data_IF_993293906206
#
_entry.id   IF_993293906206
#
_cell.length_a   1.000
_cell.length_b   1.000
_cell.length_c   1.000
_cell.angle_alpha   90.00
_cell.angle_beta   90.00
_cell.angle_gamma   90.00
#
_symmetry.space_group_name_H-M   'P 1'
#
loop_
_entity.id
_entity.type
_entity.pdbx_description
1 polymer ?
#
# COMPACT_ATOMS: atom_id res chain seq x y z
N UNK A 1 -8.95 15.33 -7.39
CA UNK A 1 -8.40 13.94 -7.06
C UNK A 1 -7.07 14.31 -5.95
N UNK A 2 -6.46 13.62 -5.65
CA UNK A 2 -5.48 13.53 -4.69
C UNK A 2 -4.54 12.52 -5.13
N UNK A 3 -3.29 12.51 -4.30
CA UNK A 3 -1.70 11.95 -4.97
C UNK A 3 -0.93 12.85 -3.91
N UNK A 4 0.18 11.23 -2.94
CA UNK A 4 0.72 11.69 -2.45
C UNK A 4 2.34 10.80 -2.88
N UNK A 5 3.25 11.67 -2.42
CA UNK A 5 4.58 10.59 -2.42
C UNK A 5 4.84 11.03 -0.94
N UNK A 6 5.96 10.01 -0.61
CA UNK A 6 6.73 9.46 0.69
C UNK A 6 8.20 9.90 0.54
N UNK A 7 8.82 10.57 1.31
CA UNK A 7 10.16 10.96 1.21
C UNK A 7 10.27 11.94 0.15
N UNK A 8 11.24 11.77 -0.67
CA UNK A 8 11.86 12.66 -1.70
C UNK A 8 11.28 12.12 -3.41
N UNK A 9 11.32 13.11 -3.99
CA UNK A 9 10.60 12.89 -5.38
C UNK A 9 9.58 13.60 -5.50
N UNK A 10 9.04 14.29 -5.00
CA UNK A 10 7.58 15.39 -4.72
C UNK A 10 7.69 16.40 -6.10
N UNK A 11 8.80 17.28 -5.81
CA UNK A 11 9.28 18.51 -6.80
C UNK A 11 9.60 17.89 -7.99
N UNK A 12 9.90 16.35 -8.51
CA UNK A 12 10.50 15.69 -9.66
C UNK A 12 8.63 15.79 -9.98
N UNK A 13 8.00 15.21 -9.55
CA UNK A 13 6.50 14.95 -9.99
C UNK A 13 6.15 15.95 -10.46
N UNK A 14 6.03 17.31 -9.36
CA UNK A 14 5.36 18.18 -9.51
C UNK A 14 5.94 18.95 -11.18
N UNK A 15 7.49 19.21 -11.41
CA UNK A 15 7.93 19.39 -12.50
C UNK A 15 7.57 18.99 -13.77
N UNK A 16 7.39 17.41 -13.83
CA UNK A 16 6.87 16.41 -14.89
C UNK A 16 5.64 16.77 -15.48
N UNK A 17 4.66 16.98 -14.44
CA UNK A 17 3.30 17.26 -14.02
C UNK A 17 2.98 18.83 -14.86
N UNK A 18 3.77 19.47 -14.83
CA UNK A 18 3.51 20.95 -14.84
C UNK A 18 3.81 21.07 -16.48
N UNK A 19 5.45 20.90 -16.59
CA UNK A 19 6.18 21.41 -17.80
C UNK A 19 6.47 20.51 -18.93
N UNK A 20 5.90 19.16 -18.78
CA UNK A 20 5.93 18.15 -19.93
C UNK A 20 4.20 17.47 -19.93
N UNK A 21 3.45 17.40 -18.85
CA UNK A 21 2.47 16.88 -18.85
C UNK A 21 0.77 17.98 -18.83
N UNK A 22 1.32 18.67 -18.74
CA UNK A 22 -0.56 19.65 -18.58
C UNK A 22 -0.71 20.16 -19.76
N UNK A 23 0.04 20.41 -20.79
CA UNK A 23 -0.27 20.90 -22.02
C UNK A 23 -1.28 19.84 -22.74
N UNK A 24 -0.23 18.53 -22.51
CA UNK A 24 -1.42 17.39 -23.44
C UNK A 24 -2.65 17.10 -22.51
N UNK A 25 -3.14 17.66 -21.67
CA UNK A 25 -4.20 17.62 -20.38
C UNK A 25 -5.11 18.31 -21.36
N UNK A 26 -4.35 20.03 -21.21
CA UNK A 26 -5.76 20.72 -21.47
C UNK A 26 -6.49 20.69 -22.63
N UNK A 27 -7.39 21.21 -22.99
CA UNK A 27 -8.62 21.11 -23.80
C UNK A 27 -9.42 19.73 -24.04
N UNK A 28 -8.59 18.67 -23.32
CA UNK A 28 -9.11 17.48 -23.71
C UNK A 28 -10.67 17.22 -22.80
N UNK A 29 -11.61 15.95 -23.52
CA UNK A 29 -12.79 15.76 -22.88
C UNK A 29 -12.10 14.48 -21.67
N UNK A 30 -12.63 14.92 -20.51
CA UNK A 30 -11.90 14.49 -19.14
C UNK A 30 -13.14 13.03 -19.18
N UNK A 31 -13.75 12.88 -20.13
CA UNK A 31 -14.55 11.23 -19.95
C UNK A 31 -13.35 10.57 -20.69
N UNK A 32 -12.48 11.05 -21.54
CA UNK A 32 -11.38 9.54 -21.73
C UNK A 32 -10.78 9.72 -21.43
N UNK A 33 -10.70 9.20 -19.75
CA UNK A 33 -9.50 8.73 -19.21
C UNK A 33 -8.67 7.76 -19.70
N UNK A 34 -9.14 6.65 -20.62
CA UNK A 34 -7.41 5.93 -20.94
C UNK A 34 -7.28 6.54 -21.87
N UNK A 35 -7.55 7.52 -23.11
CA UNK A 35 -7.10 7.63 -24.10
C UNK A 35 -6.20 9.05 -23.25
N UNK A 36 -6.16 9.56 -22.56
CA UNK A 36 -5.62 10.63 -21.94
C UNK A 36 -4.46 9.98 -21.17
N UNK A 37 -4.65 8.49 -20.03
CA UNK A 37 -3.27 8.16 -19.74
C UNK A 37 -2.68 7.92 -20.84
N UNK A 38 -2.59 7.07 -22.18
CA UNK A 38 -1.73 6.32 -23.13
C UNK A 38 -1.41 7.28 -23.64
N UNK A 39 -1.89 8.24 -24.18
CA UNK A 39 -0.99 9.60 -24.66
C UNK A 39 0.02 10.21 -23.86
N UNK A 40 -0.28 10.31 -22.65
CA UNK A 40 0.83 10.95 -21.36
C UNK A 40 1.83 9.82 -21.21
N UNK A 41 1.31 8.36 -21.25
CA UNK A 41 2.57 7.74 -21.06
C UNK A 41 3.11 7.42 -22.60
N UNK A 42 2.78 7.77 -23.42
CA UNK A 42 3.33 6.93 -24.54
C UNK A 42 4.39 8.52 -24.89
N UNK A 43 3.73 9.97 -24.50
CA UNK A 43 4.69 10.68 -24.72
C UNK A 43 6.32 10.79 -23.60
N UNK A 44 6.17 10.11 -22.22
CA UNK A 44 7.23 10.01 -21.57
C UNK A 44 8.09 8.63 -21.68
N UNK A 45 7.56 7.48 -22.14
CA UNK A 45 7.66 6.45 -21.95
C UNK A 45 9.15 6.09 -22.62
N UNK A 46 9.87 6.74 -23.63
CA UNK A 46 11.13 6.67 -24.13
C UNK A 46 12.32 7.02 -23.27
N UNK A 47 12.33 8.32 -22.40
CA UNK A 47 13.02 8.55 -21.57
C UNK A 47 12.94 8.68 -20.33
N UNK A 48 11.73 8.65 -19.54
CA UNK A 48 11.78 8.91 -17.78
C UNK A 48 10.96 7.86 -17.24
N UNK A 49 10.47 6.58 -17.73
CA UNK A 49 10.01 5.46 -17.74
C UNK A 49 10.50 4.65 -16.09
N UNK A 50 9.85 5.04 -14.80
CA UNK A 50 9.88 4.60 -13.52
C UNK A 50 9.28 5.65 -12.21
N UNK A 51 9.20 5.64 -11.09
CA UNK A 51 8.08 5.24 -10.18
C UNK A 51 8.02 6.86 -9.84
N UNK A 52 8.56 8.31 -10.88
CA UNK A 52 8.18 9.38 -10.61
C UNK A 52 7.19 9.71 -11.73
N UNK A 53 7.55 9.29 -13.23
CA UNK A 53 6.19 9.20 -13.94
C UNK A 53 4.92 7.93 -13.55
N UNK A 54 5.38 7.25 -12.94
CA UNK A 54 4.10 6.26 -12.43
C UNK A 54 3.29 6.59 -11.60
N UNK A 55 3.59 8.05 -10.24
CA UNK A 55 3.17 8.81 -9.56
C UNK A 55 2.44 9.67 -10.30
N UNK A 56 2.98 10.86 -11.28
CA UNK A 56 2.94 11.48 -12.11
C UNK A 56 1.25 11.44 -12.78
N UNK A 57 1.12 10.07 -13.63
CA UNK A 57 0.45 9.57 -14.31
C UNK A 57 -1.00 9.09 -13.35
N UNK A 58 -0.70 8.96 -12.32
CA UNK A 58 -1.67 8.35 -10.99
C UNK A 58 -2.17 9.48 -10.72
N UNK A 59 -1.18 10.46 -10.01
CA UNK A 59 -2.04 11.99 -9.88
C UNK A 59 -3.26 12.51 -10.58
N UNK A 60 -3.03 12.25 -11.58
CA UNK A 60 -3.70 12.80 -13.38
C UNK A 60 -5.27 12.29 -13.29
N UNK A 61 -4.30 10.26 -13.07
CA UNK A 61 -5.58 9.57 -13.30
C UNK A 61 -6.85 9.34 -12.53
N UNK A 62 -6.09 9.44 -11.17
CA UNK A 62 -6.88 10.10 -9.76
C UNK A 62 -7.81 11.02 -10.33
N UNK A 63 -7.32 12.48 -10.42
CA UNK A 63 -8.24 13.66 -10.68
C UNK A 63 -9.23 13.17 -11.96
N UNK A 64 -9.22 12.41 -12.75
CA UNK A 64 -9.88 12.50 -14.05
C UNK A 64 -11.01 11.27 -13.29
N UNK A 65 -10.75 10.59 -12.53
CA UNK A 65 -11.69 9.62 -12.00
C UNK A 65 -12.44 10.05 -10.97
N UNK A 66 -11.76 11.25 -10.35
CA UNK A 66 -13.01 11.73 -9.45
C UNK A 66 -13.72 12.93 -9.66
N UNK A 67 -13.34 13.69 -10.91
CA UNK A 67 -14.22 14.60 -11.87
C UNK A 67 -14.94 13.32 -12.23
N UNK A 68 -14.95 12.47 -12.76
CA UNK A 68 -15.85 11.43 -13.59
C UNK A 68 -16.98 10.67 -12.60
N UNK A 69 -16.56 10.55 -11.19
CA UNK A 69 -17.51 10.22 -10.09
C UNK A 69 -18.65 11.53 -10.21
N UNK A 70 -17.80 12.67 -9.85
CA UNK A 70 -18.66 14.21 -9.21
C UNK A 70 -19.62 14.48 -10.62
N UNK A 71 -18.97 14.47 -11.64
CA UNK A 71 -20.08 14.87 -13.04
C UNK A 71 -21.34 13.73 -13.36
N UNK A 72 -20.67 12.61 -13.32
CA UNK A 72 -22.12 11.53 -12.95
C UNK A 72 -23.25 11.23 -11.27
N UNK A 73 -21.98 12.03 -10.36
CA UNK A 73 -23.55 11.34 -9.19
C UNK A 73 -22.94 10.40 -8.55
N UNK A 74 -21.97 9.35 -9.01
CA UNK A 74 -21.85 7.91 -8.45
C UNK A 74 -20.32 7.62 -7.74
N UNK A 75 -20.55 7.38 -6.43
CA UNK A 75 -19.26 6.79 -5.97
C UNK A 75 -18.59 5.78 -7.11
N UNK A 76 -16.81 5.70 -6.80
CA UNK A 76 -16.21 5.39 -7.52
C UNK A 76 -16.01 3.89 -7.16
N UNK A 77 -16.72 3.02 -5.83
CA UNK A 77 -16.56 1.64 -6.17
C UNK A 77 -17.60 0.91 -7.00
N UNK A 78 -19.15 2.20 -7.52
CA UNK A 78 -19.98 1.44 -8.63
C UNK A 78 -19.35 1.68 -9.68
N UNK A 79 -18.60 2.70 -10.25
CA UNK A 79 -17.98 3.01 -11.22
C UNK A 79 -17.06 2.10 -11.85
N UNK A 80 -16.20 1.86 -10.43
CA UNK A 80 -15.38 0.70 -10.71
C UNK A 80 -15.54 -1.04 -10.81
N UNK A 81 -16.96 -0.99 -10.64
CA UNK A 81 -17.69 -2.30 -10.86
C UNK A 81 -18.79 -3.03 -10.06
N UNK A 82 -18.51 -2.32 -8.75
CA UNK A 82 -19.34 -2.74 -7.59
C UNK A 82 -19.63 -3.65 -7.48
N UNK A 83 -18.76 -5.04 -7.34
CA UNK A 83 -18.74 -5.94 -7.26
C UNK A 83 -19.31 -6.49 -5.60
N UNK A 84 -18.37 -5.22 -4.80
CA UNK A 84 -18.81 -5.77 -3.52
C UNK A 84 -19.22 -4.27 -2.80
N UNK A 85 -20.40 -3.96 -1.80
CA UNK A 85 -20.40 -2.72 -0.76
C UNK A 85 -19.42 -2.45 0.07
N UNK A 86 -18.25 -3.51 0.87
CA UNK A 86 -17.66 -3.26 2.13
C UNK A 86 -16.44 -4.49 1.55
N UNK A 87 -15.39 -4.30 2.60
CA UNK A 87 -14.06 -4.97 2.67
C UNK A 87 -13.59 -5.02 3.56
N UNK A 88 -12.83 -6.56 4.11
CA UNK A 88 -12.22 -6.91 5.61
C UNK A 88 -11.00 -5.36 4.94
N UNK A 89 -10.51 -4.85 6.25
CA UNK A 89 -9.83 -3.79 6.60
C UNK A 89 -8.80 -4.45 7.62
N UNK A 90 -7.65 -4.09 7.79
CA UNK A 90 -6.14 -4.34 8.83
C UNK A 90 -5.61 -3.59 8.82
N UNK A 91 -5.09 -3.29 10.26
CA UNK A 91 -4.26 -2.50 11.00
C UNK A 91 -2.84 -2.69 10.15
N UNK A 92 -2.17 -1.37 10.04
CA UNK A 92 -0.58 -1.58 9.66
C UNK A 92 0.59 -0.57 10.02
N UNK A 93 -0.44 0.20 10.96
CA UNK A 93 0.31 1.40 11.21
C UNK A 93 1.02 0.95 13.28
N UNK A 94 0.44 0.15 13.88
CA UNK A 94 0.55 -0.49 15.07
C UNK A 94 2.04 -1.40 15.02
N UNK A 95 2.36 -1.34 13.96
CA UNK A 95 3.20 -3.05 13.29
C UNK A 95 4.93 -2.03 13.66
N UNK A 96 5.26 -1.43 13.54
CA UNK A 96 6.71 -1.06 13.15
C UNK A 96 8.09 -1.73 14.49
N UNK A 97 9.00 -1.83 13.84
CA UNK A 97 9.98 -2.18 13.76
C UNK A 97 10.67 -2.05 15.53
N UNK A 98 10.35 -0.63 15.31
CA UNK A 98 10.88 -0.09 16.98
C UNK A 98 10.29 0.01 17.92
N UNK A 99 8.61 -0.36 17.50
CA UNK A 99 7.89 -1.10 18.56
C UNK A 99 7.99 -1.84 19.56
N UNK A 100 7.93 -1.86 20.69
CA UNK A 100 8.05 -2.48 22.01
C UNK A 100 7.27 -3.56 22.27
N UNK A 101 7.48 -4.87 22.23
CA UNK A 101 6.61 -5.68 22.52
C UNK A 101 5.27 -5.29 23.00
N UNK A 102 4.83 -4.53 24.14
CA UNK A 102 3.66 -4.52 25.02
C UNK A 102 2.48 -3.88 24.05
N UNK A 103 3.51 -2.36 23.41
CA UNK A 103 2.58 -1.86 22.83
C UNK A 103 2.41 -2.51 21.54
N UNK A 104 3.13 -3.07 21.10
CA UNK A 104 2.88 -4.12 19.92
C UNK A 104 1.12 -5.11 20.19
N UNK A 105 1.54 -5.28 21.15
CA UNK A 105 0.07 -6.04 21.99
C UNK A 105 -0.93 -5.33 21.93
N UNK A 106 -0.74 -4.41 22.71
CA UNK A 106 -1.64 -3.15 23.25
C UNK A 106 -2.48 -2.31 22.04
N UNK A 107 -1.49 -2.39 20.60
CA UNK A 107 -2.08 -2.12 19.61
C UNK A 107 -3.19 -3.02 18.74
N UNK A 108 -2.66 -4.07 18.91
CA UNK A 108 -3.27 -5.19 17.88
C UNK A 108 -5.01 -5.82 18.89
N UNK A 109 -4.44 -5.49 20.25
CA UNK A 109 -5.88 -5.51 20.88
C UNK A 109 -6.67 -4.59 20.78
N UNK A 110 -6.21 -3.26 20.28
CA UNK A 110 -7.18 -2.01 20.09
C UNK A 110 -7.68 -2.05 18.69
N UNK A 111 -6.97 -2.70 17.71
CA UNK A 111 -7.40 -2.91 16.20
C UNK A 111 -8.66 -4.25 16.32
N UNK A 112 -8.16 -5.16 17.32
CA UNK A 112 -9.19 -6.18 17.21
C UNK A 112 -10.05 -5.47 17.73
N UNK A 113 -10.73 -4.86 19.02
CA UNK A 113 -11.65 -3.89 19.77
C UNK A 113 -12.56 -3.09 19.01
N UNK A 114 -11.58 -2.68 17.94
CA UNK A 114 -12.45 -1.79 16.57
C UNK A 114 -13.06 -2.62 15.70
N UNK A 115 -12.74 -4.02 15.96
CA UNK A 115 -13.43 -4.79 14.30
C UNK A 115 -12.78 -5.06 13.34
N UNK A 116 -11.26 -4.64 13.40
CA UNK A 116 -10.72 -5.00 12.24
C UNK A 116 -10.22 -6.39 12.26
N UNK A 117 -10.27 -6.48 10.52
CA UNK A 117 -9.97 -8.63 10.31
C UNK A 117 -8.65 -8.65 10.58
N UNK A 118 -7.66 -7.96 11.00
CA UNK A 118 -6.55 -8.47 10.92
C UNK A 118 -5.25 -6.90 11.19
N UNK A 119 -4.20 -7.12 11.47
CA UNK A 119 -2.66 -6.57 11.94
C UNK A 119 -1.65 -6.97 11.02
N UNK A 120 -1.03 -6.14 10.96
CA UNK A 120 0.16 -6.51 9.77
C UNK A 120 1.83 -5.82 11.09
N UNK A 121 3.02 -6.43 11.25
CA UNK A 121 3.67 -6.36 11.77
C UNK A 121 5.11 -6.38 11.53
N UNK A 122 5.62 -4.91 11.16
CA UNK A 122 6.99 -5.43 10.55
C UNK A 122 8.14 -6.16 10.87
N UNK A 123 8.82 -6.87 10.44
CA UNK A 123 10.09 -8.22 10.73
C UNK A 123 11.34 -7.36 9.86
N UNK A 124 12.25 -7.77 10.56
CA UNK A 124 13.83 -7.97 9.89
C UNK A 124 14.55 -7.03 11.30
N UNK A 125 14.29 -7.56 12.16
CA UNK A 125 15.08 -7.90 13.42
C UNK A 125 16.95 -7.95 13.00
N UNK A 126 17.59 -7.63 13.48
CA UNK A 126 18.96 -8.46 13.67
C UNK A 126 19.03 -9.79 13.51
N UNK A 127 18.25 -10.55 14.95
CA UNK A 127 18.23 -11.80 15.19
C UNK A 127 16.47 -12.28 14.77
N UNK A 128 16.41 -13.79 14.37
CA UNK A 128 15.30 -14.41 13.89
C UNK A 128 14.46 -14.35 15.42
N UNK A 129 15.29 -15.23 16.54
CA UNK A 129 14.43 -14.71 17.58
C UNK A 129 13.65 -13.33 18.20
N UNK A 130 14.53 -12.14 17.88
CA UNK A 130 13.53 -11.09 18.20
C UNK A 130 12.12 -10.71 17.17
N UNK A 131 11.92 -11.17 16.33
CA UNK A 131 11.32 -11.29 15.06
C UNK A 131 10.09 -11.97 16.05
N UNK A 132 10.22 -13.43 15.86
CA UNK A 132 9.25 -14.65 16.46
C UNK A 132 9.02 -14.44 17.89
N UNK A 133 9.31 -13.46 19.22
CA UNK A 133 9.19 -13.40 19.95
C UNK A 133 7.91 -12.39 20.31
N UNK A 134 8.18 -11.28 19.38
CA UNK A 134 7.71 -10.26 18.76
C UNK A 134 6.18 -10.74 18.31
N UNK A 135 6.38 -11.56 17.40
CA UNK A 135 5.12 -12.61 16.49
C UNK A 135 4.40 -13.30 17.55
N UNK A 136 4.70 -14.11 18.32
CA UNK A 136 4.38 -14.86 19.00
C UNK A 136 3.33 -14.02 19.96
N UNK A 137 4.10 -12.86 20.79
CA UNK A 137 3.23 -12.02 21.53
C UNK A 137 1.86 -11.87 21.07
N UNK A 138 2.00 -10.95 20.38
CA UNK A 138 1.02 -10.47 19.24
C UNK A 138 -0.04 -11.56 19.20
N UNK A 139 0.27 -12.76 18.34
CA UNK A 139 -0.61 -14.35 17.97
C UNK A 139 -1.16 -14.47 19.08
N UNK A 140 -0.39 -14.97 20.32
CA UNK A 140 -1.23 -15.41 21.86
C UNK A 140 -2.01 -14.44 22.43
N UNK A 141 -2.45 -12.42 21.96
CA UNK A 141 -2.96 -11.87 22.04
C UNK A 141 -4.26 -11.85 21.34
N UNK A 142 -3.96 -11.82 19.95
CA UNK A 142 -5.07 -11.33 18.93
C UNK A 142 -5.98 -13.04 18.68
N UNK A 143 -5.16 -13.94 19.62
CA UNK A 143 -5.85 -15.15 19.71
C UNK A 143 -5.90 -16.14 17.29
N UNK A 144 -6.72 -17.27 17.73
CA UNK A 144 -6.08 -17.63 16.31
C UNK A 144 -7.23 -17.26 14.88
N UNK A 145 -7.88 -16.45 15.44
CA UNK A 145 -8.95 -16.17 14.45
C UNK A 145 -8.81 -14.85 13.79
N UNK A 146 -7.94 -14.27 14.21
CA UNK A 146 -7.49 -12.65 13.37
C UNK A 146 -6.82 -12.77 12.63
N UNK A 147 -6.39 -12.50 11.53
CA UNK A 147 -5.90 -11.82 10.52
C UNK A 147 -4.46 -11.64 10.90
N UNK A 148 -2.89 -12.00 10.83
CA UNK A 148 -1.28 -11.79 10.80
C UNK A 148 -1.05 -11.63 10.08
N UNK A 149 -0.61 -10.44 9.54
CA UNK A 149 0.26 -10.43 9.00
C UNK A 149 1.73 -9.48 8.43
N UNK A 150 2.83 -10.07 8.20
CA UNK A 150 4.22 -9.70 8.44
C UNK A 150 4.42 -8.80 6.95
N UNK A 151 5.50 -7.76 7.60
CA UNK A 151 6.01 -7.05 6.19
C UNK A 151 7.70 -7.11 6.56
N UNK A 152 8.47 -7.21 5.61
CA UNK A 152 9.86 -7.15 5.85
C UNK A 152 10.80 -6.02 4.55
N UNK A 153 9.98 -5.05 4.08
CA UNK A 153 10.06 -3.88 3.47
C UNK A 153 11.60 -4.11 3.00
N UNK A 154 11.64 -5.50 2.01
CA UNK A 154 13.04 -5.63 1.15
C UNK A 154 14.27 -6.01 1.85
N UNK A 155 14.01 -6.18 3.11
CA UNK A 155 14.88 -6.44 3.92
C UNK A 155 16.13 -8.28 4.07
N UNK A 156 15.50 -8.93 3.34
CA UNK A 156 16.16 -10.33 3.33
C UNK A 156 16.68 -11.01 1.87
N UNK A 157 17.75 -11.55 1.84
CA UNK A 157 18.03 -12.05 0.76
C UNK A 157 17.13 -13.58 0.69
N UNK A 158 17.15 -14.23 -0.54
CA UNK A 158 16.11 -15.33 -0.67
C UNK A 158 16.41 -16.62 0.36
N UNK A 159 17.40 -16.75 0.67
CA UNK A 159 17.34 -17.54 1.52
C UNK A 159 17.58 -17.03 3.71
N UNK A 160 17.61 -16.08 3.75
CA UNK A 160 17.18 -15.59 4.58
C UNK A 160 15.53 -15.21 5.05
N UNK A 161 14.99 -14.98 3.92
CA UNK A 161 13.35 -15.15 3.56
C UNK A 161 12.93 -16.24 3.93
N UNK A 162 13.61 -17.20 3.13
CA UNK A 162 13.26 -18.90 3.03
C UNK A 162 13.12 -19.60 4.67
N UNK A 163 14.38 -19.25 5.29
CA UNK A 163 14.79 -19.93 6.57
C UNK A 163 13.81 -19.09 7.75
N UNK A 164 13.17 -17.40 7.56
CA UNK A 164 11.84 -16.83 8.30
C UNK A 164 10.90 -17.59 7.82
N UNK A 165 10.48 -17.23 7.07
CA UNK A 165 9.36 -17.87 6.77
C UNK A 165 8.80 -19.57 7.14
N UNK A 166 9.66 -20.60 7.17
CA UNK A 166 9.56 -21.62 7.98
C UNK A 166 9.55 -21.69 9.34
N UNK A 167 10.48 -20.78 10.12
CA UNK A 167 10.66 -20.49 11.44
C UNK A 167 8.91 -20.15 12.00
N UNK A 168 8.21 -19.19 10.99
CA UNK A 168 7.71 -18.58 11.40
C UNK A 168 6.09 -18.78 11.19
N UNK A 169 5.82 -20.08 10.10
CA UNK A 169 4.74 -21.19 9.64
C UNK A 169 3.73 -21.71 10.94
N UNK A 170 4.46 -21.71 12.25
CA UNK A 170 3.36 -22.03 13.31
C UNK A 170 2.45 -20.87 13.37
N UNK A 171 2.55 -19.57 13.50
CA UNK A 171 2.36 -18.32 13.67
C UNK A 171 1.04 -18.42 13.02
N UNK A 172 0.95 -18.99 12.11
CA UNK A 172 -0.63 -19.33 10.72
C UNK A 172 -0.64 -17.61 10.20
N UNK A 173 0.53 -17.10 9.63
CA UNK A 173 0.59 -15.75 8.79
C UNK A 173 -0.41 -15.58 7.75
N UNK A 174 -1.51 -14.81 7.85
CA UNK A 174 -1.98 -14.67 6.66
C UNK A 174 -1.21 -14.45 5.11
N UNK A 175 -0.34 -13.39 5.20
CA UNK A 175 1.02 -12.91 4.13
C UNK A 175 2.67 -12.82 4.77
N UNK A 176 3.36 -12.85 3.83
CA UNK A 176 4.91 -11.87 3.84
C UNK A 176 4.65 -10.98 3.22
N UNK A 177 5.09 -9.86 3.09
CA UNK A 177 4.89 -8.62 2.51
C UNK A 177 6.41 -7.88 2.03
N UNK A 178 6.58 -8.44 0.80
CA UNK A 178 8.46 -7.62 0.31
C UNK A 178 9.04 -8.28 1.35
N UNK A 179 9.52 -9.51 0.76
CA UNK A 179 10.48 -10.33 1.71
C UNK A 179 11.48 -10.24 1.38
N UNK A 180 11.52 -9.76 -0.18
CA UNK A 180 13.04 -9.41 -0.81
C UNK A 180 13.17 -7.77 -1.75
#
# INVERSE_FOLDING_TARGET
GYSYTIGTGGRAVQALIKHDLADLLLGQDAQWVERIWKRLWFATHATVVGPITSIALCAIDTALWDLRCRVLGQPLHLLAGGAQADIPVYDTEGGWLNVPVQELVDGALRSKAAGLGGVKVKVGKPTLTEDLARLQAVREAIGPEMELMVDANQAFTVSEAIRRTHAMEPLNLAWMEEPL
#
